data_IF_889632950889
#
_entry.id   IF_889632950889
#
_cell.length_a   1.000
_cell.length_b   1.000
_cell.length_c   1.000
_cell.angle_alpha   90.00
_cell.angle_beta   90.00
_cell.angle_gamma   90.00
#
_symmetry.space_group_name_H-M   'P 1'
#
loop_
_entity.id
_entity.type
_entity.pdbx_description
1 polymer ?
#
# COMPACT_ATOMS: atom_id res chain seq x y z
N UNK A 1 -12.88 -7.62 -7.99
CA UNK A 1 -11.99 -6.91 -7.25
C UNK A 1 -10.22 -7.33 -7.38
N UNK A 2 -10.10 -8.36 -7.69
CA UNK A 2 -9.00 -8.89 -8.71
C UNK A 2 -8.58 -8.41 -9.77
N UNK A 3 -9.42 -8.16 -10.36
CA UNK A 3 -9.00 -7.98 -11.37
C UNK A 3 -8.81 -6.02 -11.72
N UNK A 4 -9.16 -5.52 -10.99
CA UNK A 4 -9.38 -4.29 -11.29
C UNK A 4 -7.68 -3.77 -10.51
N UNK A 5 -7.39 -4.91 -9.46
CA UNK A 5 -6.06 -4.81 -8.38
C UNK A 5 -4.87 -5.20 -9.70
N UNK A 6 -4.74 -6.57 -10.55
CA UNK A 6 -4.01 -6.85 -11.46
C UNK A 6 -4.30 -5.32 -12.42
N UNK A 7 -4.91 -4.61 -13.12
CA UNK A 7 -4.62 -4.08 -13.62
C UNK A 7 -3.92 -2.42 -13.46
N UNK A 8 -3.84 -2.01 -12.02
CA UNK A 8 -3.59 -1.72 -11.47
C UNK A 8 -2.13 -1.63 -11.07
N UNK A 9 -1.65 -2.86 -11.10
CA UNK A 9 -0.35 -3.32 -10.83
C UNK A 9 0.37 -2.88 -12.08
N UNK A 10 -0.51 -3.32 -13.11
CA UNK A 10 0.13 -3.37 -14.37
C UNK A 10 0.26 -1.87 -15.30
N UNK A 11 -0.10 -1.37 -14.71
CA UNK A 11 -0.50 0.07 -15.74
C UNK A 11 0.20 1.39 -14.41
N UNK A 12 -0.07 1.12 -13.19
CA UNK A 12 0.24 2.51 -12.61
C UNK A 12 0.64 1.37 -10.97
N UNK A 13 1.91 0.81 -11.05
CA UNK A 13 2.38 -0.20 -10.01
C UNK A 13 2.81 1.07 -8.67
N UNK A 14 3.09 2.31 -9.19
CA UNK A 14 3.25 3.14 -8.16
C UNK A 14 2.47 3.31 -6.97
N UNK A 15 1.01 2.87 -7.46
CA UNK A 15 0.17 3.21 -6.61
C UNK A 15 -0.06 2.46 -5.64
N UNK A 16 0.63 0.59 -5.69
CA UNK A 16 0.52 -0.21 -5.02
C UNK A 16 1.68 0.78 -3.61
N UNK A 17 2.90 0.76 -4.07
CA UNK A 17 3.62 1.18 -3.55
C UNK A 17 3.46 2.64 -2.63
N UNK A 18 2.45 3.30 -3.09
CA UNK A 18 2.05 4.44 -2.29
C UNK A 18 0.85 4.48 -1.41
N UNK A 19 -0.02 3.14 -1.62
CA UNK A 19 -0.68 2.70 -0.59
C UNK A 19 -0.01 2.24 0.74
N UNK A 20 0.51 1.12 -0.17
CA UNK A 20 1.74 0.55 1.45
C UNK A 20 2.40 1.56 2.16
N UNK A 21 2.96 3.08 1.74
CA UNK A 21 3.41 3.82 2.44
C UNK A 21 2.43 4.49 3.50
N UNK A 22 1.35 4.69 2.94
CA UNK A 22 0.18 5.99 3.45
C UNK A 22 -0.41 4.73 4.48
N UNK A 23 -0.63 3.54 4.36
CA UNK A 23 -0.84 2.45 5.44
C UNK A 23 -0.16 2.34 6.82
N UNK A 24 1.59 2.54 6.32
CA UNK A 24 2.93 2.12 7.31
C UNK A 24 2.39 3.45 8.35
N UNK A 25 2.13 4.78 7.54
CA UNK A 25 1.82 5.98 8.42
C UNK A 25 0.50 5.54 9.25
N UNK A 26 -0.46 5.50 8.63
CA UNK A 26 -1.77 5.26 9.29
C UNK A 26 -1.77 4.23 10.98
N UNK A 27 -1.14 3.30 10.40
CA UNK A 27 -1.24 1.87 11.21
C UNK A 27 -0.17 2.61 12.12
N UNK A 28 0.88 3.21 12.24
CA UNK A 28 1.94 3.85 13.18
C UNK A 28 0.79 4.61 13.96
N UNK A 29 0.15 5.49 13.66
CA UNK A 29 -0.95 6.56 14.28
C UNK A 29 -2.01 5.76 15.01
N UNK A 30 -2.31 4.49 14.61
CA UNK A 30 -3.22 3.63 15.03
C UNK A 30 -2.88 3.58 16.60
N UNK A 31 -1.60 3.08 17.17
CA UNK A 31 -0.71 2.66 18.25
C UNK A 31 0.04 4.06 19.08
N UNK A 32 -0.14 4.89 18.25
CA UNK A 32 1.28 6.36 18.81
C UNK A 32 0.41 7.51 18.57
N UNK A 33 -0.39 7.69 18.44
CA UNK A 33 -0.86 9.09 18.02
C UNK A 33 -1.23 9.92 19.61
N UNK A 34 -0.65 11.08 19.81
CA UNK A 34 -0.83 12.02 18.57
C UNK A 34 0.62 11.74 18.50
N UNK A 35 1.33 12.23 17.23
CA UNK A 35 2.98 12.27 17.02
C UNK A 35 3.35 13.19 16.01
N UNK A 36 4.71 13.57 16.42
CA UNK A 36 4.84 14.63 15.18
C UNK A 36 6.22 14.21 14.07
N UNK A 37 5.82 15.01 12.78
CA UNK A 37 6.46 14.44 11.47
C UNK A 37 7.69 13.69 11.25
N UNK A 38 8.41 14.42 12.02
CA UNK A 38 9.73 13.78 12.41
C UNK A 38 9.95 12.58 12.75
N UNK A 39 9.27 12.20 13.98
CA UNK A 39 9.30 11.05 14.53
C UNK A 39 8.79 9.49 14.26
N UNK A 40 7.44 10.30 13.08
CA UNK A 40 6.80 9.13 12.36
C UNK A 40 7.60 9.11 10.95
N UNK A 41 8.46 9.80 10.78
CA UNK A 41 9.43 9.57 9.73
C UNK A 41 10.27 8.64 10.03
N UNK A 42 10.73 8.81 11.25
CA UNK A 42 11.85 8.22 11.66
C UNK A 42 11.17 6.57 11.94
N UNK A 43 10.14 6.40 12.41
CA UNK A 43 9.32 5.36 12.81
C UNK A 43 8.84 4.51 11.44
N UNK A 44 8.53 5.14 10.39
CA UNK A 44 7.95 4.52 8.96
C UNK A 44 9.24 4.05 8.55
N UNK A 45 10.23 4.76 8.67
CA UNK A 45 11.63 4.53 7.55
C UNK A 45 11.19 5.20 6.02
N UNK A 46 10.56 6.21 6.51
CA UNK A 46 10.37 7.21 5.40
C UNK A 46 10.89 8.37 5.03
N UNK A 47 11.34 9.21 4.34
CA UNK A 47 11.80 10.53 4.18
C UNK A 47 10.87 11.40 5.43
N UNK A 48 11.53 12.33 5.50
CA UNK A 48 10.04 13.27 6.24
C UNK A 48 9.59 13.86 5.40
N UNK A 49 10.15 14.08 4.49
CA UNK A 49 9.24 15.24 3.06
C UNK A 49 8.42 14.22 2.52
N UNK A 50 8.52 13.20 2.04
CA UNK A 50 7.60 11.69 2.12
C UNK A 50 6.19 11.91 3.17
N UNK A 51 6.59 11.94 4.07
CA UNK A 51 5.92 11.77 4.98
C UNK A 51 4.87 12.87 5.35
N UNK A 52 5.51 13.94 4.76
CA UNK A 52 4.57 15.39 5.05
C UNK A 52 3.98 15.51 3.75
N UNK A 53 4.46 14.71 2.58
CA UNK A 53 3.14 15.02 1.33
C UNK A 53 2.14 13.86 1.50
N UNK A 54 2.21 13.00 2.40
CA UNK A 54 0.92 12.19 2.21
C UNK A 54 0.59 12.31 3.39
N UNK A 55 1.06 12.72 4.64
CA UNK A 55 0.22 13.82 5.36
C UNK A 55 -0.72 14.68 5.33
N UNK A 56 -0.45 15.70 3.89
CA UNK A 56 -0.90 16.63 3.68
C UNK A 56 -2.16 15.92 2.70
N UNK A 57 -2.41 15.08 2.08
CA UNK A 57 -3.24 14.36 0.78
C UNK A 57 -4.17 13.71 1.57
N UNK A 58 -3.54 13.07 3.17
CA UNK A 58 -4.71 12.08 3.95
C UNK A 58 -5.28 13.14 4.87
N UNK A 59 -4.37 14.47 5.12
CA UNK A 59 -5.37 15.26 5.97
C UNK A 59 -6.45 15.83 5.24
N UNK A 60 -6.28 15.92 4.13
CA UNK A 60 -7.29 16.66 2.96
C UNK A 60 -8.35 16.19 2.49
N UNK A 61 -8.30 14.63 2.81
CA UNK A 61 -9.28 13.52 2.34
C UNK A 61 -9.85 12.93 3.88
N UNK A 62 -9.47 13.51 5.23
CA UNK A 62 -9.83 13.41 6.57
C UNK A 62 -9.60 12.64 7.30
N UNK A 63 -8.51 11.98 6.85
CA UNK A 63 -8.28 11.12 7.48
C UNK A 63 -7.36 11.00 8.79
N UNK A 64 -6.49 12.11 8.78
CA UNK A 64 -5.75 12.83 9.46
C UNK A 64 -5.63 13.99 10.22
N UNK A 65 -5.79 14.42 11.27
CA UNK A 65 -6.15 15.53 11.40
C UNK A 65 -4.55 15.96 12.37
N UNK A 66 -3.70 17.14 12.22
CA UNK A 66 -2.69 17.93 13.22
C UNK A 66 -3.41 18.62 14.42
N UNK A 67 -3.08 18.46 15.40
CA UNK A 67 -2.67 19.51 16.66
C UNK A 67 -1.49 19.58 17.00
N UNK A 68 -1.66 20.80 18.28
CA UNK A 68 -0.20 20.34 19.36
C UNK A 68 -1.03 19.39 20.21
N UNK A 69 -0.09 18.14 20.79
CA UNK A 69 1.32 18.11 20.38
C UNK A 69 2.11 16.98 19.13
N UNK A 70 0.83 17.13 17.79
CA UNK A 70 1.13 16.51 16.91
C UNK A 70 0.01 15.59 15.55
N UNK A 71 -0.05 14.53 15.17
CA UNK A 71 -0.71 13.97 14.04
C UNK A 71 -1.12 13.36 14.80
N UNK A 72 -2.64 13.22 14.43
CA UNK A 72 -3.46 11.64 14.60
C UNK A 72 -4.62 11.55 14.02
N UNK A 73 -4.97 10.59 14.09
CA UNK A 73 -6.52 10.02 12.91
C UNK A 73 -7.37 10.53 13.44
N UNK A 74 -8.79 10.66 12.78
CA UNK A 74 -9.67 10.88 12.73
C UNK A 74 -10.73 9.53 12.85
N UNK A 75 -11.63 10.04 13.40
CA UNK A 75 -12.85 8.87 13.06
C UNK A 75 -12.68 7.86 12.06
N UNK A 76 -12.62 8.70 10.83
CA UNK A 76 -12.50 8.07 9.26
C UNK A 76 -11.49 7.48 9.28
N UNK A 77 -10.31 7.83 9.78
CA UNK A 77 -8.68 7.71 9.82
C UNK A 77 -8.79 5.99 10.88
N UNK A 78 -9.44 6.00 11.69
CA UNK A 78 -9.29 4.97 12.41
C UNK A 78 -10.38 3.83 11.30
N UNK A 79 -11.10 4.08 11.26
CA UNK A 79 -12.18 3.27 9.97
C UNK A 79 -11.51 2.56 9.13
N UNK A 80 -10.85 3.12 8.30
CA UNK A 80 -10.02 2.61 7.24
C UNK A 80 -9.41 1.91 7.43
N UNK A 81 -8.20 1.99 8.15
CA UNK A 81 -7.03 1.41 8.30
C UNK A 81 -7.22 -0.24 8.60
N UNK A 82 -8.38 -1.20 9.25
CA UNK A 82 -8.07 -2.35 9.17
C UNK A 82 -9.02 -2.64 7.60
N UNK A 83 -9.52 -1.44 7.13
CA UNK A 83 -9.96 -1.74 5.60
C UNK A 83 -8.77 -2.27 4.65
N UNK A 84 -7.78 -0.82 4.52
CA UNK A 84 -6.92 -1.05 3.88
C UNK A 84 -6.12 -1.78 4.19
N UNK A 85 -5.85 -2.69 5.55
CA UNK A 85 -4.59 -3.89 5.74
C UNK A 85 -5.63 -5.23 4.73
N UNK A 86 -6.55 -5.15 4.76
CA UNK A 86 -7.03 -6.50 4.65
C UNK A 86 -7.12 -6.54 3.16
N UNK A 87 -7.25 -5.01 2.57
CA UNK A 87 -7.14 -4.80 1.11
C UNK A 87 -5.51 -5.57 0.64
N UNK A 88 -4.59 -4.87 1.39
CA UNK A 88 -3.15 -4.67 1.34
C UNK A 88 -2.77 -6.63 1.20
N UNK A 89 -3.35 -6.85 2.47
CA UNK A 89 -3.33 -8.47 2.71
C UNK A 89 -3.56 -9.49 0.98
N UNK A 90 -4.86 -8.99 1.11
CA UNK A 90 -5.24 -9.32 -0.24
C UNK A 90 -4.58 -9.79 -1.39
N UNK A 91 -3.75 -8.35 -1.42
CA UNK A 91 -3.17 -8.13 -2.43
C UNK A 91 -1.52 -8.90 -2.22
N UNK A 92 -0.85 -8.56 -1.48
CA UNK A 92 0.50 -9.33 -1.02
C UNK A 92 -0.08 -11.17 -1.62
N UNK A 93 -1.50 -11.30 -0.91
CA UNK A 93 -1.62 -13.31 -1.25
C UNK A 93 -1.83 -13.21 -2.49
N UNK A 94 -2.33 -12.63 -3.44
CA UNK A 94 -2.22 -12.82 -4.83
C UNK A 94 -1.27 -13.04 -5.68
N UNK A 95 -0.49 -11.66 -5.29
CA UNK A 95 1.15 -11.74 -6.02
C UNK A 95 1.79 -12.96 -5.37
N UNK A 96 1.54 -13.56 -4.12
CA UNK A 96 2.11 -14.92 -3.68
C UNK A 96 1.83 -15.93 -4.68
N UNK A 97 0.29 -15.79 -4.82
CA UNK A 97 0.11 -16.86 -5.61
C UNK A 97 0.30 -17.04 -6.80
N UNK A 98 0.40 -16.06 -7.42
CA UNK A 98 1.01 -15.93 -8.67
C UNK A 98 2.70 -15.76 -9.26
N UNK A 99 3.11 -15.96 -7.29
CA UNK A 99 4.64 -16.57 -7.35
C UNK A 99 5.05 -17.85 -7.58
N UNK A 100 4.22 -18.53 -6.62
CA UNK A 100 4.18 -20.06 -6.83
C UNK A 100 3.82 -20.52 -7.95
N UNK A 101 2.81 -20.06 -9.02
CA UNK A 101 2.31 -20.26 -9.59
C UNK A 101 3.39 -20.32 -11.40
N UNK A 102 4.02 -19.46 -10.87
CA UNK A 102 5.05 -19.15 -11.83
C UNK A 102 6.59 -20.26 -11.59
N UNK A 103 6.69 -19.81 -10.73
CA UNK A 103 7.49 -21.81 -10.42
C UNK A 103 7.09 -22.98 -10.54
N UNK A 104 6.07 -23.54 -10.67
CA UNK A 104 5.08 -24.23 -10.39
C UNK A 104 5.58 -24.99 -11.89
N UNK A 105 5.67 -23.49 -12.99
CA UNK A 105 5.31 -23.35 -14.14
C UNK A 105 7.02 -23.26 -14.67
N UNK A 106 7.41 -22.98 -14.04
CA UNK A 106 8.94 -22.39 -14.45
C UNK A 106 9.85 -23.24 -16.14
N UNK A 107 9.20 -24.28 -15.90
CA UNK A 107 10.16 -24.89 -17.36
C UNK A 107 9.40 -24.49 -17.71
N UNK A 108 8.02 -24.21 -18.36
CA UNK A 108 7.06 -24.17 -19.65
C UNK A 108 7.40 -22.19 -19.46
N UNK A 109 7.22 -21.76 -18.45
CA UNK A 109 7.32 -20.74 -18.45
C UNK A 109 8.43 -19.78 -19.56
N UNK A 110 9.70 -20.09 -19.61
CA UNK A 110 10.28 -19.77 -19.66
C UNK A 110 10.55 -19.51 -21.47
N UNK A 111 9.22 -19.73 -22.12
CA UNK A 111 8.99 -19.39 -23.38
C UNK A 111 7.92 -18.85 -23.67
N UNK A 112 6.99 -18.67 -22.76
CA UNK A 112 5.62 -17.87 -22.38
C UNK A 112 5.70 -16.70 -22.53
N UNK A 113 6.07 -16.14 -23.24
CA UNK A 113 6.70 -14.75 -22.66
C UNK A 113 5.44 -13.70 -23.71
N UNK A 114 5.05 -14.24 -23.64
CA UNK A 114 4.40 -13.59 -23.71
C UNK A 114 3.72 -13.26 -24.16
N UNK A 115 3.90 -13.85 -24.34
CA UNK A 115 2.78 -13.81 -24.57
C UNK A 115 2.12 -12.97 -24.79
N UNK A 116 2.40 -13.49 -24.40
CA UNK A 116 1.39 -12.91 -24.68
C UNK A 116 1.49 -13.10 -24.29
N UNK A 117 1.43 -13.87 -23.95
CA UNK A 117 0.59 -13.84 -23.33
C UNK A 117 0.30 -14.22 -23.42
N UNK A 118 0.30 -14.71 -23.17
CA UNK A 118 -0.01 -14.73 -22.31
C UNK A 118 -0.36 -15.11 -21.81
N UNK A 119 -0.44 -15.71 -22.37
CA UNK A 119 -0.25 -15.80 -21.75
C UNK A 119 -1.01 -15.20 -21.24
N UNK A 120 -0.82 -16.08 -21.20
CA UNK A 120 -1.15 -15.62 -21.17
C UNK A 120 -1.64 -15.43 -21.33
N UNK A 121 -1.12 -16.24 -21.59
CA UNK A 121 -1.43 -15.36 -21.44
C UNK A 121 -1.63 -15.86 -21.11
N UNK A 122 -1.25 -15.24 -21.81
CA UNK A 122 -1.07 -15.10 -21.94
C UNK A 122 -1.04 -15.50 -21.71
#
# INVERSE_FOLDING_TARGET
MNEFLMICERIVPEIVSVLKERYKILNHLVYEEPIGRRTLATATDLPERTVRSHIELMRANGLVDIYKPGIFLTDEGHAIVPKLRNFLNELDRINELEHRLTEALHIDRVIITPTEGTLMFK
#
